data_IF_992577355995
#
_entry.id   IF_992577355995
#
_cell.length_a   1.000
_cell.length_b   1.000
_cell.length_c   1.000
_cell.angle_alpha   90.00
_cell.angle_beta   90.00
_cell.angle_gamma   90.00
#
_symmetry.space_group_name_H-M   'P 1'
#
loop_
_entity.id
_entity.type
_entity.pdbx_description
1 polymer ?
#
# COMPACT_ATOMS: atom_id res chain seq x y z
N UNK A 1 7.10 -45.97 -52.89
CA UNK A 1 5.81 -46.64 -52.09
C UNK A 1 5.88 -47.91 -51.46
N UNK A 2 6.75 -47.86 -50.69
CA UNK A 2 6.01 -46.70 -49.33
C UNK A 2 6.81 -47.33 -47.53
N UNK A 3 6.93 -46.59 -47.00
CA UNK A 3 7.52 -46.25 -45.68
C UNK A 3 6.79 -47.07 -45.05
N UNK A 4 7.10 -48.27 -44.14
CA UNK A 4 6.85 -48.99 -42.74
C UNK A 4 6.85 -47.95 -41.94
N UNK A 5 6.32 -47.10 -40.99
CA UNK A 5 6.84 -46.95 -39.39
C UNK A 5 6.08 -47.99 -38.51
N UNK A 6 6.92 -48.45 -37.50
CA UNK A 6 7.07 -48.66 -35.99
C UNK A 6 5.92 -48.70 -34.88
N UNK A 7 5.50 -49.79 -35.06
CA UNK A 7 3.82 -50.45 -33.87
C UNK A 7 4.27 -50.35 -32.62
N UNK A 8 5.06 -50.12 -32.32
CA UNK A 8 5.60 -50.56 -30.91
C UNK A 8 5.69 -49.71 -29.76
N UNK A 9 6.20 -47.96 -30.59
CA UNK A 9 6.28 -46.81 -29.91
C UNK A 9 5.29 -46.54 -29.43
N UNK A 10 4.32 -46.29 -30.42
CA UNK A 10 2.90 -45.62 -30.17
C UNK A 10 2.23 -46.61 -28.76
N UNK A 11 2.59 -47.77 -28.82
CA UNK A 11 1.46 -48.45 -27.62
C UNK A 11 2.50 -48.12 -26.44
N UNK A 12 3.93 -47.92 -26.24
CA UNK A 12 4.45 -47.45 -24.83
C UNK A 12 4.07 -46.21 -24.84
N UNK A 13 4.11 -45.39 -25.62
CA UNK A 13 3.46 -43.63 -25.33
C UNK A 13 2.31 -43.69 -25.02
N UNK A 14 1.04 -44.66 -25.34
CA UNK A 14 -0.06 -44.75 -25.29
C UNK A 14 -0.28 -45.45 -23.82
N UNK A 15 0.59 -46.36 -23.19
CA UNK A 15 0.74 -46.41 -21.90
C UNK A 15 1.37 -45.74 -20.88
N UNK A 16 2.00 -44.76 -21.04
CA UNK A 16 2.44 -43.76 -20.32
C UNK A 16 1.43 -42.50 -20.33
N UNK A 17 1.09 -42.60 -21.24
CA UNK A 17 -0.07 -41.45 -21.57
C UNK A 17 -1.56 -41.98 -20.24
N UNK A 18 -1.75 -43.15 -20.67
CA UNK A 18 -3.37 -44.14 -19.73
C UNK A 18 -2.41 -43.86 -18.00
N UNK A 19 -1.08 -44.47 -18.05
CA UNK A 19 -0.60 -44.23 -16.33
C UNK A 19 -0.76 -42.85 -15.64
N UNK A 20 -0.40 -41.79 -16.40
CA UNK A 20 -0.48 -39.85 -16.28
C UNK A 20 -1.83 -39.88 -16.16
N UNK A 21 -2.86 -40.35 -17.44
CA UNK A 21 -4.22 -40.48 -16.82
C UNK A 21 -4.65 -40.65 -15.72
N UNK A 22 -4.60 -41.60 -15.41
CA UNK A 22 -5.22 -42.05 -13.69
C UNK A 22 -4.55 -41.41 -12.76
N UNK A 23 -2.89 -41.28 -12.77
CA UNK A 23 -2.55 -40.01 -12.10
C UNK A 23 -2.92 -38.81 -11.65
N UNK A 24 -3.44 -38.27 -12.83
CA UNK A 24 -3.99 -37.05 -12.81
C UNK A 24 -4.95 -37.24 -11.81
N UNK A 25 -6.49 -37.81 -12.45
CA UNK A 25 -7.50 -38.44 -12.01
C UNK A 25 -7.69 -38.86 -10.61
N UNK A 26 -6.28 -39.74 -9.74
CA UNK A 26 -6.37 -39.69 -8.88
C UNK A 26 -6.04 -38.51 -8.30
N UNK A 27 -4.84 -37.77 -8.39
CA UNK A 27 -4.56 -36.55 -7.86
C UNK A 27 -5.85 -35.98 -7.52
N UNK A 28 -6.38 -35.35 -8.98
CA UNK A 28 -7.66 -34.85 -8.66
C UNK A 28 -8.72 -34.73 -7.84
N UNK A 29 -9.44 -36.43 -7.25
CA UNK A 29 -9.92 -36.65 -6.81
C UNK A 29 -9.43 -36.58 -5.52
N UNK A 30 -7.80 -36.64 -4.94
CA UNK A 30 -7.80 -36.08 -3.59
C UNK A 30 -7.72 -34.89 -3.43
N UNK A 31 -7.39 -33.69 -4.59
CA UNK A 31 -7.82 -32.38 -4.30
C UNK A 31 -9.14 -31.92 -4.37
N UNK A 32 -9.80 -33.03 -4.51
CA UNK A 32 -11.23 -32.49 -4.22
C UNK A 32 -11.46 -32.77 -2.60
N UNK A 33 -11.31 -34.21 -2.36
CA UNK A 33 -11.83 -34.38 -1.15
C UNK A 33 -10.59 -33.37 0.12
N UNK A 34 -9.87 -33.03 -0.10
CA UNK A 34 -9.23 -31.79 0.57
C UNK A 34 -9.56 -31.08 0.47
N UNK A 35 -10.55 -30.54 -0.61
CA UNK A 35 -10.62 -28.90 -0.42
C UNK A 35 -12.40 -28.97 0.06
N UNK A 36 -12.72 -29.98 0.13
CA UNK A 36 -14.28 -30.31 0.51
C UNK A 36 -13.65 -30.51 2.49
N UNK A 37 -12.87 -31.12 2.78
CA UNK A 37 -12.53 -31.31 3.99
C UNK A 37 -11.77 -29.89 4.70
N UNK A 38 -10.95 -29.17 3.40
CA UNK A 38 -10.93 -27.37 4.20
C UNK A 38 -12.28 -26.62 4.56
N UNK A 39 -13.09 -26.90 3.73
CA UNK A 39 -14.46 -26.54 3.50
C UNK A 39 -15.26 -26.59 4.57
N UNK A 40 -15.19 -27.81 5.26
CA UNK A 40 -16.16 -28.20 6.43
C UNK A 40 -15.23 -27.92 7.83
N UNK A 41 -14.38 -27.78 7.64
CA UNK A 41 -13.43 -27.15 8.70
C UNK A 41 -13.71 -25.58 9.14
N UNK A 42 -13.51 -25.23 7.78
CA UNK A 42 -13.72 -23.66 7.84
C UNK A 42 -14.94 -23.72 8.62
N UNK A 43 -15.78 -24.50 8.08
CA UNK A 43 -17.77 -23.54 8.28
C UNK A 43 -17.96 -24.12 10.10
N UNK A 44 -17.15 -25.41 10.35
CA UNK A 44 -17.05 -25.90 12.11
C UNK A 44 -15.65 -24.38 12.66
N UNK A 45 -15.10 -24.06 11.89
CA UNK A 45 -14.25 -22.82 12.68
C UNK A 45 -15.14 -21.52 12.88
N UNK A 46 -16.06 -21.03 11.72
CA UNK A 46 -16.96 -20.14 11.80
C UNK A 46 -17.98 -20.11 13.00
N UNK A 47 -18.93 -21.49 12.60
CA UNK A 47 -19.42 -22.04 14.20
C UNK A 47 -19.04 -21.71 15.24
N UNK A 48 -18.25 -22.23 15.46
CA UNK A 48 -16.87 -21.83 16.80
C UNK A 48 -17.03 -20.66 17.45
N UNK A 49 -16.36 -20.28 16.28
CA UNK A 49 -16.07 -18.24 16.84
C UNK A 49 -17.36 -18.15 17.07
N UNK A 50 -18.32 -18.10 16.43
CA UNK A 50 -19.84 -17.77 16.67
C UNK A 50 -20.49 -17.94 18.09
N UNK A 51 -20.06 -19.01 18.51
CA UNK A 51 -20.83 -19.94 19.68
C UNK A 51 -19.86 -19.12 20.92
N UNK A 52 -18.61 -19.06 20.79
CA UNK A 52 -17.68 -18.65 21.65
C UNK A 52 -17.67 -16.96 21.89
N UNK A 53 -18.52 -16.35 20.53
CA UNK A 53 -18.41 -14.88 21.03
C UNK A 53 -19.54 -14.25 21.75
N UNK A 54 -20.68 -15.63 21.44
CA UNK A 54 -22.49 -15.48 22.17
C UNK A 54 -21.22 -15.39 23.62
N UNK A 55 -21.08 -16.64 24.09
CA UNK A 55 -20.71 -17.00 25.46
C UNK A 55 -19.60 -16.21 26.34
N UNK A 56 -19.17 -15.62 26.01
CA UNK A 56 -17.99 -14.47 25.92
C UNK A 56 -18.98 -13.43 26.06
N UNK A 57 -19.97 -12.58 25.46
CA UNK A 57 -20.51 -11.72 25.37
C UNK A 57 -22.02 -12.10 26.79
N UNK A 58 -22.75 -13.32 27.05
CA UNK A 58 -23.24 -13.73 27.98
C UNK A 58 -22.70 -13.88 29.22
N UNK A 59 -21.55 -14.12 29.84
CA UNK A 59 -20.30 -14.55 30.59
C UNK A 59 -20.24 -12.86 31.13
N UNK A 60 -19.68 -11.90 30.12
CA UNK A 60 -19.54 -10.33 30.39
C UNK A 60 -20.64 -9.83 31.00
N UNK A 61 -22.01 -9.88 29.92
CA UNK A 61 -23.44 -9.71 30.53
C UNK A 61 -23.20 -9.84 32.04
N UNK A 62 -23.12 -11.06 32.01
CA UNK A 62 -23.71 -11.77 33.26
C UNK A 62 -22.70 -11.40 34.65
N UNK A 63 -21.73 -11.32 34.33
CA UNK A 63 -20.44 -10.34 36.04
C UNK A 63 -20.78 -8.92 35.84
N UNK A 64 -20.86 -8.09 34.72
CA UNK A 64 -21.49 -6.58 35.18
C UNK A 64 -23.17 -6.63 35.53
N UNK A 65 -23.15 -7.35 35.75
CA UNK A 65 -25.10 -7.28 36.28
C UNK A 65 -24.94 -7.60 37.48
N UNK A 66 -23.56 -8.17 38.30
CA UNK A 66 -23.78 -8.55 39.41
C UNK A 66 -22.37 -7.73 40.05
N UNK A 67 -21.81 -6.75 39.22
CA UNK A 67 -20.37 -6.16 39.36
C UNK A 67 -20.86 -5.06 40.17
N UNK A 68 -19.46 -4.71 41.58
CA UNK A 68 -20.08 -2.92 41.92
C UNK A 68 -20.32 -1.61 40.85
N UNK A 69 -21.17 -0.63 41.28
CA UNK A 69 -21.16 -0.08 40.39
C UNK A 69 -19.47 0.92 40.14
N UNK A 70 -18.47 0.89 40.49
CA UNK A 70 -17.23 1.42 40.69
C UNK A 70 -16.45 0.60 39.20
N UNK A 71 -16.94 -0.70 39.00
CA UNK A 71 -16.40 -1.99 38.34
C UNK A 71 -17.18 -1.59 36.98
N UNK A 72 -18.25 -1.32 36.95
CA UNK A 72 -18.99 -0.64 36.00
C UNK A 72 -18.45 0.04 35.67
N UNK A 73 -17.94 1.37 35.83
CA UNK A 73 -17.14 2.32 35.82
C UNK A 73 -16.34 2.44 35.06
N UNK A 74 -15.25 1.26 35.67
CA UNK A 74 -13.83 1.35 35.13
C UNK A 74 -13.83 0.67 34.32
N UNK A 75 -14.64 -0.65 34.10
CA UNK A 75 -14.77 -1.27 32.65
C UNK A 75 -15.05 -0.63 31.74
N UNK A 76 -15.96 0.17 31.73
CA UNK A 76 -16.62 1.84 30.30
C UNK A 76 -15.27 2.39 30.04
N UNK A 77 -15.04 2.88 31.10
CA UNK A 77 -13.23 3.79 30.68
C UNK A 77 -12.62 2.87 30.09
N UNK A 78 -11.97 1.86 30.42
CA UNK A 78 -11.41 0.83 29.40
C UNK A 78 -11.48 0.51 28.20
N UNK A 79 -12.90 0.31 28.47
CA UNK A 79 -13.58 0.26 26.86
C UNK A 79 -13.38 1.23 25.95
N UNK A 80 -13.83 2.67 26.47
CA UNK A 80 -13.67 3.72 25.67
C UNK A 80 -12.28 3.32 25.08
N UNK A 81 -11.57 3.66 26.26
CA UNK A 81 -9.97 3.61 26.53
C UNK A 81 -9.34 3.02 24.74
N UNK A 82 -9.54 1.36 25.20
CA UNK A 82 -9.52 0.52 23.82
C UNK A 82 -10.14 1.41 22.46
N UNK A 83 -10.93 1.54 22.48
CA UNK A 83 -11.84 1.95 21.05
C UNK A 83 -10.75 3.00 20.81
N UNK A 84 -10.81 4.03 21.62
CA UNK A 84 -9.67 4.79 21.26
C UNK A 84 -8.23 4.85 20.99
N UNK A 85 -7.66 3.30 21.50
CA UNK A 85 -6.39 3.45 21.03
C UNK A 85 -6.26 2.19 19.46
N UNK A 86 -7.27 1.49 19.54
CA UNK A 86 -7.62 0.97 18.25
C UNK A 86 -7.78 1.53 17.17
N UNK A 87 -8.80 2.85 16.97
CA UNK A 87 -8.74 3.86 16.20
C UNK A 87 -7.68 4.50 16.08
N UNK A 88 -6.64 5.03 17.05
CA UNK A 88 -5.33 5.28 16.93
C UNK A 88 -4.24 4.32 16.08
N UNK A 89 -4.52 2.78 16.20
CA UNK A 89 -3.94 1.82 15.26
C UNK A 89 -4.16 1.80 14.27
N UNK A 90 -5.34 1.71 13.73
CA UNK A 90 -6.27 2.19 12.13
C UNK A 90 -6.05 3.26 11.54
N UNK A 91 -5.46 4.39 12.35
CA UNK A 91 -4.92 5.90 11.69
C UNK A 91 -3.60 5.44 11.55
N UNK A 92 -2.49 5.05 12.29
CA UNK A 92 -0.80 4.50 11.88
C UNK A 92 -1.09 3.40 11.29
N UNK A 93 -1.92 2.88 10.67
CA UNK A 93 -1.37 1.70 9.64
C UNK A 93 -1.09 2.12 8.73
N UNK A 94 0.06 1.62 8.92
CA UNK A 94 0.85 2.06 7.00
C UNK A 94 -0.01 1.63 6.02
N UNK A 95 -0.22 2.39 4.83
CA UNK A 95 -1.02 2.29 3.56
C UNK A 95 0.09 2.34 2.58
N UNK A 96 0.26 0.77 1.88
CA UNK A 96 0.96 0.71 0.68
C UNK A 96 0.52 1.46 -0.76
N UNK A 97 1.43 2.23 -1.25
CA UNK A 97 1.21 2.12 -2.32
C UNK A 97 0.56 1.13 -3.31
N UNK A 98 0.10 0.71 -4.14
CA UNK A 98 -0.49 0.00 -5.22
C UNK A 98 0.28 0.80 -6.59
N UNK A 99 -0.73 1.65 -7.26
CA UNK A 99 -0.71 2.35 -8.47
C UNK A 99 -0.16 4.08 -7.98
N UNK A 100 0.24 4.81 -8.94
CA UNK A 100 -0.36 6.05 -9.08
C UNK A 100 -0.51 6.57 -10.52
N UNK A 101 -1.36 7.45 -10.73
CA UNK A 101 -1.65 8.06 -11.90
C UNK A 101 -2.20 9.07 -11.81
N UNK A 102 -1.66 10.32 -12.64
CA UNK A 102 -2.67 11.51 -13.20
C UNK A 102 -3.69 11.49 -14.08
N UNK A 103 -4.99 11.61 -13.21
CA UNK A 103 -6.36 11.86 -14.46
C UNK A 103 -6.96 12.87 -14.98
N UNK A 104 -6.70 13.98 -14.39
CA UNK A 104 -6.98 15.02 -14.97
C UNK A 104 -6.13 16.69 -14.12
N UNK A 105 -6.65 17.46 -14.68
CA UNK A 105 -5.63 18.96 -14.41
C UNK A 105 -6.96 20.05 -13.84
N UNK A 106 -6.47 20.85 -13.26
CA UNK A 106 -7.26 22.37 -13.02
C UNK A 106 -6.33 23.44 -13.38
N UNK A 107 -7.23 24.62 -13.20
CA UNK A 107 -6.22 25.90 -12.99
C UNK A 107 -6.79 26.34 -12.06
N UNK A 108 -6.18 27.31 -10.99
CA UNK A 108 -6.32 27.67 -9.76
C UNK A 108 -5.43 29.10 -9.92
N UNK A 109 -6.25 29.93 -9.40
CA UNK A 109 -5.45 31.33 -9.40
C UNK A 109 -5.38 31.80 -7.90
N UNK A 110 -4.02 32.27 -7.51
CA UNK A 110 -3.84 32.66 -5.94
C UNK A 110 -3.06 34.26 -6.44
N UNK A 111 -3.63 35.30 -5.83
CA UNK A 111 -2.71 36.20 -5.85
C UNK A 111 -2.37 36.77 -7.42
N UNK A 112 -3.43 36.34 -7.94
CA UNK A 112 -3.28 37.40 -9.23
C UNK A 112 -2.10 35.86 -10.12
N UNK A 113 -1.99 35.28 -9.34
CA UNK A 113 -1.13 34.58 -10.03
C UNK A 113 -1.71 32.70 -10.29
N UNK A 114 -2.04 32.72 -11.78
CA UNK A 114 -2.31 31.37 -12.39
C UNK A 114 -1.38 30.06 -12.38
N UNK A 115 -1.79 29.11 -11.68
CA UNK A 115 -0.73 27.76 -11.94
C UNK A 115 -1.96 26.56 -11.97
N UNK A 116 -1.27 25.13 -12.35
CA UNK A 116 -2.00 24.26 -12.59
C UNK A 116 -1.46 23.21 -11.49
N UNK A 117 -2.66 22.46 -11.25
CA UNK A 117 -3.08 21.86 -10.43
C UNK A 117 -3.49 20.08 -10.79
N UNK A 118 -2.89 18.48 -10.82
CA UNK A 118 -2.90 17.71 -10.96
C UNK A 118 -3.55 16.76 -10.16
N UNK A 119 -4.56 16.16 -10.81
CA UNK A 119 -5.28 15.00 -9.98
C UNK A 119 -5.06 13.41 -10.23
N UNK A 120 -4.54 13.64 -8.77
CA UNK A 120 -3.62 12.11 -8.38
C UNK A 120 -4.41 11.08 -7.69
N UNK A 121 -4.57 9.63 -8.50
CA UNK A 121 -5.18 8.99 -8.76
C UNK A 121 -4.47 7.78 -7.60
N UNK A 122 -4.27 7.52 -6.54
CA UNK A 122 -3.85 6.29 -5.90
C UNK A 122 -4.51 5.18 -5.47
N UNK A 123 -3.84 4.06 -5.95
CA UNK A 123 -4.83 2.66 -5.57
C UNK A 123 -3.79 2.26 -3.94
N UNK A 124 -4.25 1.77 -3.41
CA UNK A 124 -3.75 1.49 -2.34
C UNK A 124 -4.15 -0.13 -1.40
N UNK A 125 -3.20 -0.74 -0.51
CA UNK A 125 -4.10 -1.96 0.14
C UNK A 125 -5.03 -1.86 0.56
N UNK A 126 -5.13 -0.89 1.45
CA UNK A 126 -6.02 -1.42 2.36
C UNK A 126 -7.14 0.23 2.65
N UNK A 127 -7.05 1.36 1.77
CA UNK A 127 -7.84 2.46 1.87
C UNK A 127 -8.59 2.27 0.43
N UNK A 128 -8.53 1.64 -0.28
CA UNK A 128 -8.69 1.30 -1.68
C UNK A 128 -8.24 2.51 -2.55
N UNK A 129 -9.00 3.64 -3.17
CA UNK A 129 -8.62 4.76 -4.40
C UNK A 129 -8.93 5.87 -3.63
N UNK A 130 -7.45 6.48 -3.13
CA UNK A 130 -7.38 7.94 -2.66
C UNK A 130 -6.99 8.80 -4.05
N UNK A 131 -7.66 10.21 -4.35
CA UNK A 131 -7.46 11.27 -4.85
C UNK A 131 -7.35 12.44 -4.03
N UNK A 132 -6.72 13.01 -4.87
CA UNK A 132 -5.83 14.30 -4.31
C UNK A 132 -5.13 14.87 -5.61
N UNK A 133 -4.91 16.70 -5.62
CA UNK A 133 -4.63 17.33 -6.05
C UNK A 133 -3.01 18.28 -5.87
N UNK A 134 -2.20 18.02 -7.17
CA UNK A 134 -1.01 18.11 -6.61
C UNK A 134 -0.24 19.14 -7.86
N UNK A 135 0.65 20.18 -7.27
CA UNK A 135 1.65 21.00 -8.14
C UNK A 135 2.25 20.24 -8.33
N UNK A 136 2.52 20.56 -9.82
CA UNK A 136 4.24 19.82 -11.03
C UNK A 136 5.22 19.74 -9.75
N UNK A 137 5.24 20.94 -9.27
CA UNK A 137 6.78 20.91 -8.71
C UNK A 137 6.66 20.13 -7.06
N UNK A 138 5.68 19.33 -7.09
CA UNK A 138 5.70 17.41 -5.78
C UNK A 138 6.45 17.00 -6.77
N UNK A 139 6.45 16.34 -8.07
CA UNK A 139 6.51 15.50 -8.56
C UNK A 139 7.67 16.03 -9.42
N UNK A 140 8.33 17.51 -9.52
CA UNK A 140 9.86 17.53 -9.76
C UNK A 140 10.88 16.91 -8.61
N UNK A 141 10.31 17.67 -7.28
CA UNK A 141 11.32 17.21 -6.19
C UNK A 141 10.60 16.00 -5.64
N UNK A 142 9.94 15.52 -6.18
CA UNK A 142 9.82 13.53 -5.65
C UNK A 142 11.28 12.91 -6.85
N UNK A 143 10.87 12.91 -8.51
CA UNK A 143 12.02 13.34 -9.23
C UNK A 143 13.71 13.23 -8.57
N UNK A 144 13.71 13.93 -8.00
CA UNK A 144 14.95 15.03 -8.22
C UNK A 144 15.33 13.96 -6.62
N UNK A 145 14.27 13.48 -5.51
CA UNK A 145 14.83 12.78 -4.56
C UNK A 145 14.63 11.63 -4.86
N UNK A 146 14.56 11.23 -5.89
CA UNK A 146 14.43 9.66 -6.11
C UNK A 146 16.11 9.50 -7.12
N UNK A 147 16.25 10.57 -7.19
CA UNK A 147 17.95 10.70 -8.79
C UNK A 147 18.68 10.61 -7.81
N UNK A 148 18.55 11.40 -6.79
CA UNK A 148 19.84 11.65 -5.67
C UNK A 148 19.77 10.55 -4.34
N UNK A 149 19.20 9.51 -4.37
CA UNK A 149 18.65 8.50 -3.34
C UNK A 149 19.26 7.14 -4.07
N UNK A 150 19.07 7.59 -5.66
CA UNK A 150 19.39 5.74 -6.07
C UNK A 150 20.62 6.53 -7.81
N UNK A 151 21.52 7.07 -7.47
CA UNK A 151 22.81 7.60 -8.36
C UNK A 151 22.59 6.17 -9.57
N UNK A 152 22.44 5.13 -9.44
CA UNK A 152 22.89 4.32 -10.09
C UNK A 152 21.80 3.68 -11.21
N UNK A 153 20.29 4.14 -10.83
CA UNK A 153 19.17 3.90 -11.91
C UNK A 153 18.70 5.19 -12.07
N UNK A 154 19.28 6.55 -11.74
CA UNK A 154 18.81 7.66 -12.47
C UNK A 154 18.60 7.70 -13.80
N UNK A 155 19.36 6.76 -14.45
CA UNK A 155 18.68 6.90 -15.98
C UNK A 155 17.72 6.19 -16.67
N UNK A 156 16.89 5.68 -15.24
CA UNK A 156 16.18 4.95 -15.31
C UNK A 156 14.66 5.73 -15.61
N UNK A 157 15.04 6.64 -14.45
CA UNK A 157 13.63 7.53 -14.28
C UNK A 157 13.49 8.55 -15.09
N UNK A 158 12.42 8.83 -15.84
CA UNK A 158 12.17 9.65 -16.76
C UNK A 158 12.60 11.10 -16.13
N UNK A 159 12.69 11.62 -17.27
CA UNK A 159 12.96 13.46 -16.98
C UNK A 159 11.62 14.45 -17.19
N UNK A 160 11.50 14.95 -16.11
CA UNK A 160 10.30 15.96 -16.00
C UNK A 160 11.08 17.11 -16.43
N UNK A 161 10.50 17.82 -17.11
CA UNK A 161 10.70 18.89 -17.45
C UNK A 161 10.42 20.04 -16.67
N UNK A 162 11.58 20.93 -16.25
CA UNK A 162 11.67 22.01 -14.87
C UNK A 162 11.42 23.42 -14.98
N UNK A 163 11.00 23.50 -16.33
CA UNK A 163 10.25 25.01 -16.77
C UNK A 163 8.55 25.11 -16.39
N UNK A 164 8.81 26.49 -15.21
CA UNK A 164 7.79 27.01 -14.82
C UNK A 164 6.62 27.15 -16.03
N UNK A 165 5.28 26.57 -15.80
CA UNK A 165 4.09 27.57 -16.84
C UNK A 165 3.99 28.85 -15.86
N UNK A 166 4.55 30.15 -16.62
CA UNK A 166 3.97 31.48 -16.52
C UNK A 166 3.18 32.24 -17.60
N UNK A 167 2.19 32.52 -17.02
CA UNK A 167 0.89 32.91 -17.72
C UNK A 167 -0.05 32.47 -19.05
N UNK A 168 0.44 31.35 -19.69
CA UNK A 168 -0.06 30.87 -20.70
C UNK A 168 -0.09 29.30 -20.67
N UNK A 169 -1.42 28.74 -20.67
CA UNK A 169 -1.55 27.20 -20.44
C UNK A 169 -2.39 27.19 -21.22
N UNK A 170 -1.64 26.48 -22.24
CA UNK A 170 -2.52 25.60 -23.24
C UNK A 170 -2.78 24.61 -23.17
N UNK A 171 -4.24 23.78 -23.82
CA UNK A 171 -4.36 22.58 -23.16
C UNK A 171 -3.54 21.70 -23.55
N UNK A 172 -2.73 21.47 -24.87
CA UNK A 172 -1.66 20.87 -25.12
C UNK A 172 -0.84 20.66 -24.42
N UNK A 173 0.04 21.98 -23.89
CA UNK A 173 1.00 21.65 -22.96
C UNK A 173 0.53 20.92 -21.11
N UNK A 174 -0.41 21.35 -21.03
CA UNK A 174 -0.93 20.58 -19.72
C UNK A 174 -1.18 19.14 -20.16
N UNK A 175 -1.52 18.13 -21.31
CA UNK A 175 -1.61 17.33 -21.72
C UNK A 175 -0.40 16.43 -21.95
N UNK A 176 0.19 17.34 -22.80
CA UNK A 176 2.04 16.96 -22.34
C UNK A 176 2.45 16.90 -21.47
N UNK A 177 2.14 17.41 -20.54
CA UNK A 177 2.53 17.10 -18.64
C UNK A 177 2.10 15.98 -18.16
N UNK A 178 0.54 16.11 -18.46
CA UNK A 178 -0.15 14.27 -17.60
C UNK A 178 0.48 13.86 -18.33
N UNK A 179 1.11 13.39 -19.72
CA UNK A 179 1.67 12.53 -20.51
C UNK A 179 2.78 11.98 -19.50
N UNK A 180 3.62 12.81 -19.31
CA UNK A 180 4.70 12.85 -18.64
C UNK A 180 4.54 12.31 -17.53
N UNK A 181 4.24 13.04 -16.65
CA UNK A 181 3.88 12.63 -15.36
C UNK A 181 3.43 10.92 -14.91
N UNK A 182 2.49 10.84 -16.01
CA UNK A 182 1.96 9.54 -16.12
C UNK A 182 3.14 8.11 -16.32
N UNK A 183 4.09 8.37 -17.67
CA UNK A 183 5.21 7.63 -17.85
C UNK A 183 6.09 7.99 -16.17
N UNK A 184 6.17 8.74 -15.94
CA UNK A 184 7.04 9.18 -14.26
C UNK A 184 6.56 8.31 -13.19
N UNK A 185 5.42 8.43 -13.15
CA UNK A 185 4.45 7.89 -12.02
C UNK A 185 4.92 5.68 -12.16
N UNK A 186 4.26 5.85 -13.85
CA UNK A 186 4.48 4.29 -14.16
C UNK A 186 5.70 3.63 -13.76
N UNK A 187 6.98 4.17 -13.96
CA UNK A 187 8.34 3.69 -13.84
C UNK A 187 8.66 3.35 -12.28
N UNK A 188 8.63 4.62 -11.31
CA UNK A 188 8.48 4.63 -9.93
C UNK A 188 8.00 4.00 -9.03
N UNK A 189 7.03 3.48 -9.99
CA UNK A 189 5.95 3.28 -8.77
C UNK A 189 6.33 1.09 -9.45
N UNK A 190 6.51 0.84 -10.81
CA UNK A 190 6.81 -0.79 -10.81
C UNK A 190 8.45 -0.92 -10.45
N UNK A 191 9.30 -0.12 -10.32
CA UNK A 191 10.26 -0.61 -10.47
C UNK A 191 10.92 -0.73 -8.72
N UNK A 192 11.66 -2.19 -8.37
CA UNK A 192 11.34 -2.43 -7.11
C UNK A 192 12.24 -1.47 -6.28
N UNK A 193 13.37 -0.64 -6.88
CA UNK A 193 14.56 -0.15 -6.41
C UNK A 193 13.99 1.32 -5.54
N UNK A 194 13.07 1.54 -6.31
CA UNK A 194 12.37 3.27 -5.81
C UNK A 194 11.63 3.17 -4.23
N UNK A 195 11.84 3.95 -3.49
CA UNK A 195 10.95 4.08 -2.55
C UNK A 195 10.73 5.35 -2.61
N UNK A 196 9.23 5.56 -1.92
CA UNK A 196 8.93 6.91 -1.50
C UNK A 196 7.41 6.67 -1.16
N UNK A 197 7.23 7.74 -0.30
CA UNK A 197 5.87 8.46 0.05
C UNK A 197 5.24 9.46 -0.09
N UNK A 198 4.12 9.95 -0.37
CA UNK A 198 3.09 10.75 -0.83
C UNK A 198 2.04 11.51 0.37
N UNK A 199 1.97 12.30 0.81
CA UNK A 199 1.44 12.71 2.40
C UNK A 199 -0.16 13.07 1.09
N UNK A 200 -1.07 12.79 1.69
CA UNK A 200 -2.77 12.45 1.40
C UNK A 200 -3.36 13.93 1.89
N UNK A 201 -3.06 13.91 3.34
CA UNK A 201 -3.98 14.82 4.31
C UNK A 201 -2.63 15.15 5.59
N UNK A 202 -3.64 15.72 6.71
CA UNK A 202 -2.44 15.73 7.81
C UNK A 202 -1.91 14.39 8.45
N UNK A 203 -2.89 13.89 8.32
CA UNK A 203 -2.96 12.21 9.25
C UNK A 203 -2.35 11.04 8.21
N UNK A 204 -2.78 11.34 7.25
CA UNK A 204 -2.49 10.22 5.82
C UNK A 204 -1.06 9.93 5.07
N UNK A 205 -0.50 9.32 5.15
CA UNK A 205 0.58 8.84 4.07
C UNK A 205 0.47 7.22 3.49
N UNK A 206 0.78 7.83 1.99
CA UNK A 206 0.70 6.70 1.23
C UNK A 206 2.51 6.45 1.10
N UNK A 207 2.74 4.84 1.23
CA UNK A 207 3.79 4.74 0.81
C UNK A 207 4.81 3.18 -0.26
N UNK A 208 5.63 3.70 -0.93
CA UNK A 208 5.97 2.50 -1.85
C UNK A 208 7.39 1.85 -0.79
N UNK A 209 7.06 1.08 -0.44
CA UNK A 209 8.27 0.23 -0.29
C UNK A 209 8.99 -0.29 -0.73
N UNK A 210 10.89 -0.56 -0.72
CA UNK A 210 11.25 -1.95 -1.52
C UNK A 210 10.78 -3.29 -1.43
N UNK A 211 10.83 -3.44 -2.56
CA UNK A 211 10.52 -5.23 -2.29
C UNK A 211 11.61 -5.71 -1.76
N UNK A 212 12.33 -6.48 -0.35
CA UNK A 212 12.96 -7.05 -0.26
C UNK A 212 12.52 -8.76 -1.12
N UNK A 213 13.98 -8.23 -2.36
CA UNK A 213 13.70 -9.91 -2.58
C UNK A 213 14.04 -10.78 -1.24
N UNK A 214 12.82 -11.53 -1.04
CA UNK A 214 13.43 -13.05 0.11
C UNK A 214 14.15 -13.91 -1.44
N UNK A 215 15.47 -13.97 -1.37
CA UNK A 215 16.51 -15.17 -1.43
C UNK A 215 15.86 -16.16 -1.44
N UNK A 216 15.11 -16.97 -1.44
CA UNK A 216 15.10 -18.63 -1.45
C UNK A 216 15.55 -18.50 0.12
N UNK A 217 14.14 -19.38 0.58
CA UNK A 217 14.32 -20.58 1.28
C UNK A 217 14.72 -20.53 2.65
N UNK A 218 14.30 -19.76 3.85
CA UNK A 218 14.65 -20.40 5.41
C UNK A 218 12.67 -20.27 5.69
N UNK A 219 12.28 -21.03 5.96
CA UNK A 219 11.29 -21.32 6.91
C UNK A 219 11.64 -21.54 8.29
N UNK A 220 11.95 -20.55 8.93
CA UNK A 220 12.55 -20.64 10.35
C UNK A 220 12.34 -19.06 10.87
N UNK A 221 11.44 -18.49 11.93
CA UNK A 221 11.63 -17.55 12.71
C UNK A 221 10.55 -16.25 12.30
N UNK A 222 9.41 -16.80 12.34
CA UNK A 222 8.66 -15.15 12.84
C UNK A 222 8.94 -14.91 14.64
N UNK A 223 10.13 -14.27 14.88
CA UNK A 223 10.37 -13.99 16.36
C UNK A 223 9.54 -12.42 16.02
N UNK A 224 8.91 -12.07 16.45
CA UNK A 224 8.21 -10.61 17.04
C UNK A 224 9.17 -10.10 17.61
N UNK A 225 10.10 -9.40 17.03
CA UNK A 225 11.15 -8.51 17.38
C UNK A 225 10.09 -7.24 17.86
N UNK A 226 9.96 -6.98 19.12
CA UNK A 226 9.46 -5.81 20.15
C UNK A 226 10.68 -5.85 20.17
N UNK A 227 11.45 -5.13 19.45
CA UNK A 227 12.42 -4.26 20.13
C UNK A 227 12.02 -2.89 20.89
N UNK A 228 12.45 -2.85 22.10
CA UNK A 228 12.77 -2.26 23.31
C UNK A 228 13.37 -1.20 23.03
N UNK A 229 12.93 -0.50 22.15
CA UNK A 229 14.39 0.92 22.05
C UNK A 229 13.90 2.20 22.42
N UNK A 230 14.62 2.12 23.96
CA UNK A 230 14.23 3.35 24.78
C UNK A 230 14.27 4.62 24.13
N UNK A 231 13.54 5.56 24.80
CA UNK A 231 12.83 6.51 24.34
C UNK A 231 14.17 7.73 24.19
N UNK A 232 15.55 7.97 24.81
CA UNK A 232 16.23 8.80 24.70
C UNK A 232 17.27 8.47 23.63
N UNK A 233 17.04 8.10 22.64
CA UNK A 233 17.34 7.76 21.28
C UNK A 233 16.85 8.76 20.71
N UNK A 234 15.79 9.43 20.51
CA UNK A 234 15.31 10.11 19.40
C UNK A 234 15.84 12.03 19.24
N UNK A 235 15.90 12.02 20.14
CA UNK A 235 16.71 13.40 20.93
C UNK A 235 18.13 13.77 19.78
N UNK A 236 18.60 13.03 19.42
CA UNK A 236 19.82 13.17 18.92
C UNK A 236 20.56 12.85 17.29
N UNK A 237 19.49 12.65 15.98
CA UNK A 237 18.92 12.87 14.64
C UNK A 237 18.17 14.44 14.34
N UNK A 238 18.36 15.43 14.91
CA UNK A 238 17.91 16.12 14.53
C UNK A 238 18.13 16.58 12.79
N UNK A 239 16.93 17.26 12.24
CA UNK A 239 17.33 18.27 10.81
C UNK A 239 17.58 17.13 9.12
N UNK A 240 16.88 16.35 8.73
CA UNK A 240 16.32 16.63 8.09
C UNK A 240 15.42 16.06 7.35
N UNK A 241 13.85 16.57 7.74
CA UNK A 241 12.71 15.87 6.88
C UNK A 241 11.95 17.06 6.09
N UNK A 242 11.76 17.76 5.46
CA UNK A 242 11.12 18.74 4.65
C UNK A 242 9.41 18.94 5.38
N UNK A 243 8.96 19.64 6.01
CA UNK A 243 8.02 19.89 6.42
C UNK A 243 7.13 21.32 4.93
N UNK A 244 6.08 20.99 4.92
CA UNK A 244 5.51 22.25 3.71
C UNK A 244 4.22 22.31 4.41
N UNK A 245 4.16 23.63 5.14
CA UNK A 245 2.46 24.13 4.71
C UNK A 245 2.73 25.71 4.75
N UNK A 246 1.92 26.19 3.78
CA UNK A 246 2.10 27.66 3.34
C UNK A 246 1.88 29.01 4.61
N UNK A 247 2.92 29.96 4.64
CA UNK A 247 2.10 30.58 5.07
C UNK A 247 3.53 32.23 4.60
N UNK A 248 3.64 33.23 3.68
CA UNK A 248 3.87 34.33 4.05
C UNK A 248 3.30 35.29 4.63
N UNK A 249 3.66 36.34 5.53
CA UNK A 249 3.65 37.33 5.96
C UNK A 249 4.73 38.39 5.43
N UNK A 250 4.68 39.64 4.97
CA UNK A 250 5.21 40.36 4.33
C UNK A 250 6.03 41.39 5.26
N UNK A 251 7.26 41.33 4.92
CA UNK A 251 7.85 43.02 5.19
C UNK A 251 6.58 44.03 5.30
N UNK A 252 6.75 45.09 6.01
CA UNK A 252 6.40 46.37 6.27
C UNK A 252 7.58 47.41 6.74
N UNK A 253 8.43 47.95 5.65
CA UNK A 253 9.38 48.70 6.03
C UNK A 253 8.79 50.13 7.16
N UNK A 254 9.21 50.78 8.42
CA UNK A 254 9.31 52.18 8.55
C UNK A 254 11.14 52.31 8.63
N UNK A 255 11.65 53.33 8.50
CA UNK A 255 11.53 54.81 8.39
C UNK A 255 12.25 55.41 9.36
N UNK A 256 13.15 55.75 8.54
CA UNK A 256 14.01 56.92 9.41
C UNK A 256 15.62 57.01 8.24
#
# INVERSE_FOLDING_TARGET
MSTMGTPSESRRTERVLADAARKVSKAEETLHTYREQEAEALEKKRVLEEEHDQLRQSILTNALAHASPDLRREHAQLRQTLDSYQSKIDQMREISLLSARVVDSRIKTKQGRQYVEYKLQIETDIRGTLVLWHRYSTFLNLAATLKAKNPHTEHVIPELQTQSLTGFFSDQLILDRIAKLNEFLDVVTKAEEFQWGIRIDKDTCVYKRKTKRNSSGDRSDRSYSIGRESIASLAATGRDSLFLSPGRESMMANGL
#
